data_IF_444957345690
#
_entry.id   IF_444957345690
#
_cell.length_a   1.000
_cell.length_b   1.000
_cell.length_c   1.000
_cell.angle_alpha   90.00
_cell.angle_beta   90.00
_cell.angle_gamma   90.00
#
_symmetry.space_group_name_H-M   'P 1'
#
loop_
_entity.id
_entity.type
_entity.pdbx_description
1 polymer ?
#
# COMPACT_ATOMS: atom_id res chain seq x y z
N UNK A 1 12.70 -72.36 -38.73
CA UNK A 1 12.43 -71.32 -39.00
C UNK A 1 11.05 -70.63 -38.26
N UNK A 2 11.56 -69.98 -37.08
CA UNK A 2 10.71 -69.51 -36.00
C UNK A 2 10.78 -68.03 -35.36
N UNK A 3 10.84 -67.10 -35.63
CA UNK A 3 10.95 -66.19 -34.81
C UNK A 3 10.09 -65.75 -34.06
N UNK A 4 10.34 -65.67 -32.55
CA UNK A 4 9.32 -65.57 -31.31
C UNK A 4 9.63 -64.21 -31.46
N UNK A 5 8.45 -63.31 -31.36
CA UNK A 5 8.34 -61.74 -31.35
C UNK A 5 8.29 -61.50 -29.63
N UNK A 6 9.09 -60.93 -28.91
CA UNK A 6 9.41 -60.04 -27.38
C UNK A 6 8.60 -59.18 -27.45
N UNK A 7 7.08 -58.84 -27.11
CA UNK A 7 6.12 -57.84 -26.67
C UNK A 7 7.03 -57.23 -25.50
N UNK A 8 7.74 -55.99 -25.14
CA UNK A 8 8.10 -55.47 -24.57
C UNK A 8 6.76 -54.11 -24.34
N UNK A 9 6.33 -54.27 -23.13
CA UNK A 9 5.23 -53.25 -22.82
C UNK A 9 5.92 -52.14 -22.15
N UNK A 10 6.23 -51.21 -22.69
CA UNK A 10 7.07 -49.73 -22.49
C UNK A 10 6.03 -48.92 -21.57
N UNK A 11 5.60 -48.95 -19.59
CA UNK A 11 4.62 -48.36 -18.97
C UNK A 11 5.32 -46.94 -18.55
N UNK A 12 5.19 -45.65 -19.80
CA UNK A 12 5.68 -44.11 -19.70
C UNK A 12 4.45 -44.19 -18.30
N UNK A 13 5.99 -43.61 -17.22
CA UNK A 13 5.44 -42.40 -16.47
C UNK A 13 5.42 -41.43 -16.02
N UNK A 14 4.07 -40.74 -16.63
CA UNK A 14 4.06 -39.05 -16.32
C UNK A 14 4.04 -38.50 -15.36
N UNK A 15 4.90 -38.11 -15.40
CA UNK A 15 5.87 -37.20 -14.03
C UNK A 15 4.77 -35.88 -14.41
N UNK A 16 3.37 -35.30 -13.38
CA UNK A 16 2.63 -34.19 -13.57
C UNK A 16 3.58 -33.46 -12.36
N UNK A 17 4.42 -32.60 -12.91
CA UNK A 17 4.76 -31.06 -12.08
C UNK A 17 4.03 -30.65 -11.86
N UNK A 18 3.47 -30.75 -11.06
CA UNK A 18 2.52 -29.21 -10.46
C UNK A 18 3.30 -28.09 -10.05
N UNK A 19 3.35 -26.81 -10.79
CA UNK A 19 4.01 -25.95 -10.54
C UNK A 19 3.33 -24.80 -9.46
N UNK A 20 3.87 -24.76 -8.35
CA UNK A 20 3.13 -23.92 -6.92
C UNK A 20 3.70 -22.45 -7.77
N UNK A 21 2.50 -21.64 -7.96
CA UNK A 21 2.40 -20.09 -8.45
C UNK A 21 2.24 -19.98 -7.13
N UNK A 22 3.04 -19.25 -6.68
CA UNK A 22 2.95 -17.97 -5.53
C UNK A 22 2.91 -17.08 -6.03
N UNK A 23 1.09 -16.39 -5.61
CA UNK A 23 0.81 -14.77 -6.25
C UNK A 23 2.12 -13.61 -5.55
N UNK A 24 2.80 -13.21 -6.53
CA UNK A 24 3.97 -11.89 -6.33
C UNK A 24 2.84 -11.23 -6.24
N UNK A 25 3.79 -10.03 -5.51
CA UNK A 25 2.63 -8.82 -4.95
C UNK A 25 4.17 -7.75 -5.77
N UNK A 26 3.25 -6.75 -6.68
CA UNK A 26 4.09 -5.61 -7.26
C UNK A 26 4.30 -4.51 -6.18
N UNK A 27 5.26 -4.01 -5.45
CA UNK A 27 5.27 -2.93 -4.78
C UNK A 27 6.10 -2.11 -5.12
N UNK A 28 5.53 -0.96 -4.36
CA UNK A 28 5.59 0.32 -4.38
C UNK A 28 5.86 1.17 -3.39
N UNK A 29 7.08 2.30 -3.19
CA UNK A 29 7.15 3.08 -2.03
C UNK A 29 7.30 4.49 -2.31
N UNK A 30 6.27 5.00 -1.97
CA UNK A 30 5.78 7.01 -2.49
C UNK A 30 7.33 7.64 -2.19
N UNK A 31 8.06 7.24 -0.71
CA UNK A 31 8.82 7.73 -0.84
C UNK A 31 10.46 7.59 -1.14
N UNK A 32 10.41 6.17 -2.16
CA UNK A 32 11.41 6.07 -3.10
C UNK A 32 12.17 6.70 -4.80
N UNK A 33 11.23 7.81 -4.65
CA UNK A 33 11.14 7.98 -5.98
C UNK A 33 11.60 9.72 -5.94
N UNK A 34 12.13 10.17 -7.56
CA UNK A 34 12.30 11.75 -7.44
C UNK A 34 11.03 13.11 -8.02
N UNK A 35 9.88 12.32 -7.56
CA UNK A 35 8.75 13.06 -7.95
C UNK A 35 7.89 13.01 -6.49
N UNK A 36 7.31 14.09 -6.08
CA UNK A 36 5.99 14.19 -4.66
C UNK A 36 5.16 13.46 -4.77
N UNK A 37 4.81 12.42 -4.35
CA UNK A 37 3.83 11.55 -4.01
C UNK A 37 2.91 11.87 -3.00
N UNK A 38 3.33 12.38 -1.88
CA UNK A 38 2.36 12.57 -0.09
C UNK A 38 1.73 13.90 -0.65
N UNK A 39 0.53 13.80 -0.63
CA UNK A 39 0.42 14.93 -0.57
C UNK A 39 -0.26 15.37 1.20
N UNK A 40 -0.47 17.02 1.39
CA UNK A 40 -0.80 17.28 2.54
C UNK A 40 0.54 17.83 3.07
N UNK A 41 2.17 17.55 2.33
CA UNK A 41 3.16 18.49 3.10
C UNK A 41 3.47 19.41 2.71
N UNK A 42 3.37 20.65 3.03
CA UNK A 42 3.38 21.97 3.03
C UNK A 42 4.98 22.47 2.48
N UNK A 43 6.18 22.21 2.88
CA UNK A 43 7.35 22.26 2.30
C UNK A 43 8.41 20.76 2.11
N UNK A 44 8.07 20.07 1.05
CA UNK A 44 8.71 19.01 0.88
C UNK A 44 9.92 18.79 0.35
N UNK A 45 10.90 19.67 0.32
CA UNK A 45 12.16 19.90 -0.11
C UNK A 45 13.02 20.42 1.03
N UNK A 46 12.14 20.88 1.93
CA UNK A 46 12.72 21.06 3.41
C UNK A 46 12.78 20.03 4.52
N UNK A 47 11.78 19.01 4.37
CA UNK A 47 11.15 18.27 5.48
C UNK A 47 12.81 17.43 5.94
N UNK A 48 12.49 16.62 6.96
CA UNK A 48 13.66 15.66 7.02
C UNK A 48 13.45 14.72 6.46
N UNK A 49 12.06 13.91 6.88
CA UNK A 49 11.66 12.86 6.59
C UNK A 49 10.16 13.52 5.47
N UNK A 50 10.27 12.62 4.33
CA UNK A 50 9.00 12.55 3.39
C UNK A 50 7.78 12.82 3.86
N UNK A 51 7.62 12.66 5.20
CA UNK A 51 6.23 12.09 6.13
C UNK A 51 6.10 13.40 6.88
N UNK A 52 6.89 14.59 7.14
CA UNK A 52 6.98 15.16 8.02
C UNK A 52 6.17 16.35 7.48
N UNK A 53 5.44 17.19 8.84
CA UNK A 53 4.66 17.94 8.58
C UNK A 53 4.99 19.61 8.49
N UNK A 54 6.67 19.88 8.83
CA UNK A 54 7.01 20.99 9.28
C UNK A 54 8.56 20.36 8.46
N UNK A 55 9.01 21.77 8.32
CA UNK A 55 10.58 21.71 7.80
C UNK A 55 11.47 22.06 8.72
N UNK A 56 12.76 21.50 8.19
CA UNK A 56 13.96 21.07 9.07
C UNK A 56 14.05 22.41 9.81
N UNK A 57 14.40 23.60 9.27
CA UNK A 57 14.46 24.95 9.64
C UNK A 57 13.75 25.39 10.68
N UNK A 58 12.20 24.41 11.34
CA UNK A 58 11.35 25.12 12.42
C UNK A 58 12.22 24.41 13.53
N UNK A 59 12.84 23.33 14.36
CA UNK A 59 13.18 22.28 14.74
C UNK A 59 13.88 23.71 15.72
N UNK A 60 14.29 24.47 15.44
CA UNK A 60 14.85 25.79 15.95
C UNK A 60 14.32 26.65 16.73
N UNK A 61 12.77 26.76 16.23
CA UNK A 61 11.72 27.56 16.42
C UNK A 61 10.52 27.36 17.48
N UNK A 62 10.41 26.17 16.95
CA UNK A 62 9.24 25.29 17.77
C UNK A 62 9.47 24.69 19.41
N UNK A 63 8.83 24.55 20.11
CA UNK A 63 9.05 23.79 21.12
C UNK A 63 9.21 22.10 20.43
N UNK A 64 9.93 21.37 21.34
CA UNK A 64 10.74 20.35 21.58
C UNK A 64 9.07 19.43 21.44
N UNK A 65 8.01 19.75 22.30
CA UNK A 65 6.87 18.67 21.67
C UNK A 65 6.17 19.40 20.60
N UNK A 66 5.99 20.40 19.96
CA UNK A 66 5.59 20.67 18.93
C UNK A 66 6.66 20.14 17.51
N UNK A 67 7.75 19.92 17.93
CA UNK A 67 8.89 19.46 17.23
C UNK A 67 8.70 18.06 16.91
N UNK A 68 8.55 17.77 17.84
CA UNK A 68 8.45 16.16 17.97
C UNK A 68 6.88 15.40 17.41
N UNK A 69 5.82 15.92 17.48
CA UNK A 69 4.03 15.94 16.96
C UNK A 69 4.41 16.27 15.37
N UNK A 70 5.10 17.24 14.91
CA UNK A 70 5.22 17.53 13.41
C UNK A 70 5.59 16.52 12.75
N UNK A 71 6.37 15.26 13.10
CA UNK A 71 6.56 14.06 12.63
C UNK A 71 5.47 12.79 12.31
N UNK A 72 4.65 13.34 12.91
CA UNK A 72 2.91 12.73 12.80
C UNK A 72 2.69 12.81 11.29
N UNK A 73 2.14 12.22 10.98
CA UNK A 73 1.29 12.38 9.40
C UNK A 73 -0.25 12.91 9.60
N UNK A 74 -0.53 13.22 10.33
CA UNK A 74 -2.09 13.60 10.33
C UNK A 74 -2.07 14.27 9.08
N UNK A 75 -3.29 14.18 8.60
CA UNK A 75 -3.70 14.85 7.43
C UNK A 75 -2.68 14.96 5.96
N UNK A 76 -2.01 13.56 5.90
CA UNK A 76 -1.14 13.27 4.78
C UNK A 76 -1.86 12.05 4.02
N UNK A 77 -1.82 12.53 2.79
CA UNK A 77 -2.73 11.03 2.18
C UNK A 77 -1.60 10.96 0.53
N UNK A 78 -1.62 10.03 0.23
CA UNK A 78 -1.29 8.63 -1.05
C UNK A 78 -2.42 9.00 -1.83
N UNK A 79 -2.04 8.89 -3.21
CA UNK A 79 -3.24 8.95 -4.22
C UNK A 79 -2.15 8.04 -5.54
N UNK A 80 -3.35 7.02 -5.73
CA UNK A 80 -2.84 6.50 -7.21
C UNK A 80 -3.91 5.67 -7.69
N UNK A 81 -3.76 5.43 -9.06
CA UNK A 81 -5.06 5.00 -9.70
C UNK A 81 -4.68 3.34 -9.95
N UNK A 82 -5.82 2.43 -9.92
CA UNK A 82 -5.73 0.86 -9.79
C UNK A 82 -6.80 0.41 -10.53
N UNK A 83 -7.17 -0.67 -11.13
CA UNK A 83 -8.36 -1.80 -10.80
C UNK A 83 -8.10 -3.14 -10.73
N UNK A 84 -7.23 -3.24 -9.31
CA UNK A 84 -6.80 -4.16 -8.58
C UNK A 84 -8.22 -4.68 -7.79
N UNK A 85 -8.49 -5.64 -7.58
CA UNK A 85 -9.59 -5.90 -7.12
C UNK A 85 -9.14 -6.32 -5.08
N UNK A 86 -7.66 -6.14 -5.37
CA UNK A 86 -7.05 -6.14 -3.77
C UNK A 86 -5.61 -5.33 -3.71
N UNK A 87 -5.89 -4.36 -2.57
CA UNK A 87 -4.73 -3.86 -2.61
C UNK A 87 -4.14 -3.92 -0.79
N UNK A 88 -2.70 -4.02 -0.97
CA UNK A 88 -2.45 -4.60 0.07
C UNK A 88 -1.63 -3.26 0.90
N UNK A 89 -0.94 -2.72 1.89
CA UNK A 89 -0.61 -1.47 2.52
C UNK A 89 0.53 -2.13 3.39
N UNK A 90 1.32 -1.69 3.60
CA UNK A 90 2.72 -2.52 4.45
C UNK A 90 3.44 -1.08 5.04
N UNK A 91 3.38 -0.81 6.24
CA UNK A 91 4.44 0.32 6.82
C UNK A 91 5.12 -0.22 8.27
N UNK A 92 5.29 0.88 8.27
CA UNK A 92 6.15 0.58 9.96
C UNK A 92 6.08 2.46 10.45
N UNK A 93 5.85 2.04 11.66
CA UNK A 93 5.75 2.98 12.35
C UNK A 93 6.92 3.68 14.19
N UNK A 94 7.22 4.21 14.34
CA UNK A 94 8.10 4.70 15.35
C UNK A 94 7.46 5.01 16.76
N UNK A 95 6.04 5.08 17.48
CA UNK A 95 5.66 5.21 18.21
C UNK A 95 4.95 4.32 18.46
N UNK A 96 4.25 4.36 19.81
CA UNK A 96 2.74 3.07 20.09
C UNK A 96 2.06 3.33 19.42
N UNK A 97 1.30 1.81 19.16
CA UNK A 97 0.83 1.45 18.26
C UNK A 97 -0.92 2.21 18.89
N UNK A 98 -1.19 2.07 19.98
CA UNK A 98 -2.16 2.76 20.18
C UNK A 98 -2.30 3.27 21.43
N UNK A 99 -3.57 4.20 21.90
CA UNK A 99 -3.21 5.12 23.26
C UNK A 99 -4.12 4.66 24.04
N UNK A 100 -4.64 4.99 25.42
CA UNK A 100 -5.37 4.09 26.30
C UNK A 100 -6.83 4.95 25.88
N UNK A 101 -7.38 5.96 25.49
CA UNK A 101 -8.57 6.39 24.98
C UNK A 101 -8.72 6.36 23.35
N UNK A 102 -7.49 5.69 22.58
CA UNK A 102 -7.79 6.18 21.24
C UNK A 102 -7.13 4.81 20.38
N UNK A 103 -7.88 3.97 20.21
CA UNK A 103 -7.31 2.65 19.62
C UNK A 103 -6.61 2.74 18.67
N UNK A 104 -5.85 1.45 17.85
CA UNK A 104 -4.78 1.37 17.11
C UNK A 104 -5.05 2.24 15.78
N UNK A 105 -5.89 1.92 15.11
CA UNK A 105 -6.70 1.83 13.94
C UNK A 105 -6.68 3.60 14.19
N UNK A 106 -7.11 4.61 15.13
CA UNK A 106 -6.96 6.35 15.17
C UNK A 106 -5.38 6.62 15.64
N UNK A 107 -4.75 6.02 16.11
CA UNK A 107 -3.42 6.39 16.48
C UNK A 107 -2.07 5.84 14.87
N UNK A 108 -2.49 4.51 14.82
CA UNK A 108 -1.52 4.03 13.58
C UNK A 108 -2.10 3.57 12.40
N UNK A 109 -3.82 4.25 12.37
CA UNK A 109 -4.71 2.98 11.29
C UNK A 109 -4.24 3.67 10.05
N UNK A 110 -4.74 3.47 8.84
CA UNK A 110 -5.21 3.66 7.88
C UNK A 110 -6.41 3.93 7.14
N UNK A 111 -7.01 5.29 6.60
CA UNK A 111 -8.08 4.85 5.78
C UNK A 111 -8.37 5.32 4.47
N UNK A 112 -8.71 4.59 3.22
CA UNK A 112 -8.97 4.33 1.81
C UNK A 112 -10.02 4.57 1.47
N UNK A 113 -10.38 5.96 0.60
CA UNK A 113 -11.27 5.53 -0.25
C UNK A 113 -11.30 5.46 -1.67
N UNK A 114 -11.81 4.95 -2.40
CA UNK A 114 -11.62 4.78 -4.22
C UNK A 114 -13.16 5.58 -4.39
N UNK A 115 -12.88 6.51 -5.07
CA UNK A 115 -13.27 7.72 -6.04
C UNK A 115 -13.82 7.44 -7.31
N UNK A 116 -15.32 7.09 -7.30
CA UNK A 116 -15.62 6.36 -9.06
C UNK A 116 -15.70 7.76 -10.21
N UNK A 117 -16.05 7.37 -11.12
CA UNK A 117 -15.98 8.40 -12.00
C UNK A 117 -16.92 9.37 -11.77
N UNK A 118 -18.19 9.22 -11.33
CA UNK A 118 -19.02 10.14 -11.15
C UNK A 118 -18.51 11.27 -10.12
N UNK A 119 -17.23 10.73 -9.40
CA UNK A 119 -16.79 11.60 -8.23
C UNK A 119 -17.20 11.21 -6.98
N UNK A 120 -17.84 10.28 -6.76
CA UNK A 120 -18.52 10.05 -5.45
C UNK A 120 -17.33 8.66 -5.26
N UNK A 121 -17.30 9.17 -3.40
CA UNK A 121 -16.07 8.48 -2.48
C UNK A 121 -16.39 7.30 -1.61
N UNK A 122 -16.33 6.30 -1.85
CA UNK A 122 -16.45 4.84 -1.20
C UNK A 122 -15.37 4.47 -0.32
N UNK A 123 -16.20 4.73 0.96
CA UNK A 123 -14.79 3.63 1.76
C UNK A 123 -14.32 2.32 1.70
N UNK A 124 -13.47 1.97 1.62
CA UNK A 124 -13.00 0.96 1.61
C UNK A 124 -12.62 -0.06 2.19
N UNK A 125 -13.37 -0.69 3.03
CA UNK A 125 -13.07 -1.48 4.22
C UNK A 125 -12.17 -2.53 4.37
N UNK A 126 -10.90 -2.54 5.15
CA UNK A 126 -9.44 -2.86 5.03
C UNK A 126 -9.76 -4.07 6.11
N UNK A 127 -8.93 -5.19 6.17
CA UNK A 127 -8.62 -6.19 7.41
C UNK A 127 -7.35 -5.74 7.83
N UNK A 128 -6.68 -6.00 8.99
CA UNK A 128 -5.55 -5.15 9.42
C UNK A 128 -5.30 -5.73 10.68
N UNK A 129 -3.79 -5.47 10.92
CA UNK A 129 -2.88 -6.67 11.81
C UNK A 129 -1.67 -5.27 12.27
N UNK A 130 -1.87 -5.26 13.45
CA UNK A 130 -1.35 -4.16 14.28
C UNK A 130 0.25 -5.14 14.47
N UNK A 131 1.32 -5.07 14.10
CA UNK A 131 2.39 -5.84 14.35
C UNK A 131 3.82 -4.60 14.43
N UNK A 132 5.27 -5.33 14.60
CA UNK A 132 5.61 -4.78 14.28
C UNK A 132 5.74 -4.12 12.55
N UNK A 133 5.72 -5.09 11.42
CA UNK A 133 4.74 -4.46 10.37
C UNK A 133 3.65 -3.97 10.35
N UNK A 134 3.09 -3.21 10.29
CA UNK A 134 1.18 -3.05 10.00
C UNK A 134 0.89 -3.16 8.73
N UNK A 135 -0.14 -4.42 8.45
CA UNK A 135 -0.65 -4.87 7.11
C UNK A 135 -1.67 -4.25 7.10
N UNK A 136 -2.54 -3.60 5.81
CA UNK A 136 -3.54 -3.45 5.78
C UNK A 136 -4.09 -4.56 4.31
N UNK A 137 -5.20 -4.97 4.41
CA UNK A 137 -5.40 -5.45 2.92
C UNK A 137 -7.05 -5.24 2.99
N UNK A 138 -7.18 -4.77 1.73
CA UNK A 138 -8.72 -3.78 1.02
C UNK A 138 -8.62 -5.40 0.12
N UNK A 139 -9.98 -5.89 0.30
CA UNK A 139 -9.91 -6.85 -0.93
C UNK A 139 -11.64 -6.48 -1.25
N UNK A 140 -11.66 -7.80 -2.42
CA UNK A 140 -13.18 -7.84 -3.06
C UNK A 140 -13.57 -5.86 -3.37
N UNK A 141 -12.68 -5.29 -4.00
CA UNK A 141 -12.80 -4.14 -4.58
C UNK A 141 -13.48 -3.95 -6.20
N UNK A 142 -14.53 -3.02 -6.68
CA UNK A 142 -14.81 -3.06 -7.65
C UNK A 142 -13.29 -2.21 -8.59
N UNK A 143 -12.99 -3.11 -9.56
CA UNK A 143 -12.09 -2.56 -10.13
C UNK A 143 -12.16 -1.63 -11.28
N UNK A 144 -13.29 -1.73 -11.55
CA UNK A 144 -13.44 -0.74 -12.83
C UNK A 144 -14.76 0.05 -12.86
N UNK A 145 -15.22 1.18 -13.28
CA UNK A 145 -16.14 1.74 -13.57
C UNK A 145 -16.62 1.67 -14.80
N UNK A 146 -17.92 1.87 -15.08
CA UNK A 146 -18.30 1.95 -16.54
C UNK A 146 -17.51 2.49 -17.87
N UNK A 147 -16.57 3.79 -17.45
CA UNK A 147 -16.45 4.49 -18.46
C UNK A 147 -14.52 4.24 -18.61
N UNK A 148 -13.94 2.87 -18.28
CA UNK A 148 -12.65 3.02 -18.61
C UNK A 148 -12.12 1.62 -17.65
N UNK A 149 -10.91 1.08 -18.06
CA UNK A 149 -10.28 -0.14 -17.82
C UNK A 149 -9.03 -0.06 -16.75
N UNK A 150 -8.94 1.52 -16.70
CA UNK A 150 -7.71 1.86 -15.67
C UNK A 150 -8.27 2.01 -14.44
N UNK A 151 -9.69 1.62 -13.73
CA UNK A 151 -9.89 1.39 -12.67
C UNK A 151 -10.05 2.90 -11.50
N UNK A 152 -10.03 2.71 -10.60
CA UNK A 152 -10.20 4.10 -9.42
C UNK A 152 -9.49 4.77 -9.09
N UNK A 153 -9.12 5.93 -8.94
CA UNK A 153 -8.77 6.68 -8.15
C UNK A 153 -8.76 6.43 -7.29
N UNK A 154 -7.67 6.02 -5.91
CA UNK A 154 -7.74 6.05 -4.60
C UNK A 154 -7.08 6.93 -3.68
N UNK A 155 -7.55 7.22 -2.34
CA UNK A 155 -6.69 8.22 -1.88
C UNK A 155 -6.38 7.36 -0.57
N UNK A 156 -5.43 7.71 -0.18
CA UNK A 156 -5.51 6.83 1.20
C UNK A 156 -4.77 7.66 2.08
N UNK A 157 -5.91 8.05 3.57
CA UNK A 157 -4.85 8.91 4.05
C UNK A 157 -4.00 8.19 5.26
N UNK A 158 -2.90 8.71 5.92
CA UNK A 158 -1.95 8.45 6.60
C UNK A 158 -2.30 8.66 7.97
N UNK A 159 -1.59 7.54 9.14
CA UNK A 159 -1.84 7.79 10.59
C UNK A 159 -1.68 9.19 11.19
N UNK A 160 -2.60 9.16 12.14
CA UNK A 160 -2.66 10.41 12.72
C UNK A 160 -1.71 11.07 13.88
N UNK A 161 -1.91 9.84 14.46
CA UNK A 161 -0.81 10.45 15.64
C UNK A 161 0.34 9.21 15.96
N UNK A 162 0.89 9.10 14.57
CA UNK A 162 2.26 8.12 14.82
C UNK A 162 3.37 8.79 13.62
N UNK A 163 4.55 8.65 13.18
CA UNK A 163 5.93 8.74 12.31
C UNK A 163 5.62 7.61 11.77
N UNK A 164 5.46 7.67 10.53
CA UNK A 164 5.55 6.74 9.27
C UNK A 164 7.01 6.66 8.65
N UNK A 165 7.76 5.52 9.21
CA UNK A 165 9.28 5.49 8.88
C UNK A 165 9.22 4.79 7.38
N UNK A 166 8.54 4.03 6.95
CA UNK A 166 8.40 3.50 5.80
C UNK A 166 7.48 3.18 5.70
N UNK A 167 6.65 3.12 3.69
CA UNK A 167 5.42 2.44 3.13
C UNK A 167 5.39 1.95 2.46
N UNK A 168 4.76 1.11 1.81
CA UNK A 168 4.66 0.41 0.68
C UNK A 168 2.92 -0.23 0.18
N UNK A 169 2.64 0.37 -1.31
CA UNK A 169 1.50 -0.20 -1.03
C UNK A 169 1.65 -1.34 -2.68
N UNK A 170 1.01 -2.36 -2.48
CA UNK A 170 0.97 -3.24 -3.01
C UNK A 170 -0.30 -4.12 -3.75
N UNK A 171 0.26 -4.27 -5.27
CA UNK A 171 -1.13 -5.02 -6.25
C UNK A 171 -0.66 -6.31 -6.55
N UNK A 172 -1.44 -6.81 -7.40
CA UNK A 172 -1.19 -8.54 -8.23
C UNK A 172 -0.08 -7.72 -9.51
N UNK A 173 1.03 -8.06 -9.85
CA UNK A 173 1.72 -7.72 -11.22
C UNK A 173 1.13 -7.86 -12.40
N UNK A 174 -0.21 -7.95 -12.49
CA UNK A 174 -1.39 -7.95 -13.88
C UNK A 174 -1.80 -6.68 -13.26
N UNK A 175 -2.19 -6.31 -12.46
CA UNK A 175 -3.36 -5.36 -12.20
C UNK A 175 -2.34 -3.93 -12.35
N UNK A 176 -3.33 -3.17 -13.01
CA UNK A 176 -3.10 -1.50 -13.52
C UNK A 176 -2.58 -0.98 -12.00
N UNK A 177 -1.28 0.29 -12.29
CA UNK A 177 -1.41 1.09 -10.87
C UNK A 177 -0.45 1.95 -11.55
N UNK A 178 -0.85 2.91 -10.95
CA UNK A 178 -0.26 3.92 -11.41
C UNK A 178 -0.03 5.38 -10.40
N UNK A 179 0.61 5.70 -9.32
CA UNK A 179 1.00 6.59 -8.36
C UNK A 179 1.03 8.13 -8.81
N UNK A 180 -0.05 8.49 -8.56
CA UNK A 180 -0.35 10.14 -8.52
C UNK A 180 0.49 10.91 -7.82
N UNK A 181 1.30 11.93 -9.20
CA UNK A 181 1.78 13.12 -8.25
C UNK A 181 0.95 14.20 -7.23
N UNK A 182 0.98 14.89 -6.83
CA UNK A 182 0.76 16.17 -5.84
C UNK A 182 0.51 16.84 -7.03
N UNK A 183 -0.49 17.93 -6.47
CA UNK A 183 -1.37 18.76 -7.48
C UNK A 183 -0.44 20.04 -7.71
#
# INVERSE_FOLDING_TARGET
>A
MGFSLRRTISISFILIWTTYISAQVSWWNPAQTNQQFIEGVAWPSESVSPYDRLPARAQADVREPVWNLSHHTAGLSIRFRSNASSIIVRYQVDGNLEMPHMPATGVSGLDLYAIDSDGNWHWCRGSRQFKDTIVYRFSGMTANDRYHELGREYRMYLPLYNHVTWLEIGVDPEDYFEPLPVR
#
